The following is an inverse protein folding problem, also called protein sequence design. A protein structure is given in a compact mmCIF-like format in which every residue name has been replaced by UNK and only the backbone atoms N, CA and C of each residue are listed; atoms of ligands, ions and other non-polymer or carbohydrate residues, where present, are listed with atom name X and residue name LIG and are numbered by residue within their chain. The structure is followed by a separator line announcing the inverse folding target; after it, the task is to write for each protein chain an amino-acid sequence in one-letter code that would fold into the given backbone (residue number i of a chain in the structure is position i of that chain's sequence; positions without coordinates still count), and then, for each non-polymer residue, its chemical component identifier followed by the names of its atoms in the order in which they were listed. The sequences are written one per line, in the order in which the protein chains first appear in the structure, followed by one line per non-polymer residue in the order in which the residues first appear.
data_IF_608355690809
#
_entry.id   IF_608355690809
#
_cell.length_a   1.000
_cell.length_b   1.000
_cell.length_c   1.000
_cell.angle_alpha   90.00
_cell.angle_beta   90.00
_cell.angle_gamma   90.00
#
_symmetry.space_group_name_H-M   'P 1'
#
loop_
_entity.id
_entity.type
_entity.pdbx_description
1 polymer ?
#
# COMPACT_ATOMS: atom_id res chain seq x y z
N UNK A 1 54.35 28.53 -31.54
CA UNK A 1 55.36 27.07 -31.18
C UNK A 1 54.70 26.47 -29.64
N UNK A 2 53.55 25.73 -30.26
CA UNK A 2 53.61 24.29 -30.78
C UNK A 2 54.27 23.54 -29.79
N UNK A 3 53.18 23.07 -29.14
CA UNK A 3 53.87 21.94 -27.88
C UNK A 3 52.88 20.76 -27.44
N UNK A 4 52.70 19.82 -28.75
CA UNK A 4 51.67 18.58 -29.15
C UNK A 4 51.51 17.42 -27.97
N UNK A 5 51.40 17.26 -26.95
CA UNK A 5 51.63 15.98 -25.93
C UNK A 5 50.47 14.74 -26.04
N UNK A 6 50.73 14.17 -26.95
CA UNK A 6 49.74 13.12 -27.29
C UNK A 6 50.13 11.92 -25.98
N UNK A 7 48.94 11.91 -25.09
CA UNK A 7 49.14 10.74 -23.98
C UNK A 7 47.87 9.60 -25.05
N UNK A 8 49.32 8.30 -24.85
CA UNK A 8 48.72 7.08 -25.09
C UNK A 8 48.08 6.25 -24.28
N UNK A 9 46.59 6.05 -24.72
CA UNK A 9 46.08 4.97 -23.63
C UNK A 9 46.65 3.61 -23.78
N UNK A 10 46.54 3.19 -22.36
CA UNK A 10 46.90 2.04 -21.70
C UNK A 10 45.86 0.90 -22.07
N UNK A 11 46.31 -0.35 -22.71
CA UNK A 11 45.98 -1.03 -22.68
C UNK A 11 45.47 -2.50 -21.14
N UNK A 12 44.38 -2.55 -21.33
CA UNK A 12 44.48 -3.77 -20.31
C UNK A 12 43.12 -4.08 -20.87
N UNK A 13 42.80 -5.18 -21.79
CA UNK A 13 41.86 -5.63 -22.16
C UNK A 13 41.68 -7.13 -21.47
N UNK A 14 41.01 -7.31 -20.29
CA UNK A 14 40.55 -8.77 -19.66
C UNK A 14 38.97 -8.79 -20.96
N UNK A 15 39.62 -10.48 -21.66
CA UNK A 15 38.57 -10.92 -21.86
C UNK A 15 37.55 -11.87 -20.77
N UNK A 16 36.27 -11.78 -20.64
CA UNK A 16 35.78 -12.55 -20.14
C UNK A 16 35.28 -13.19 -21.34
N UNK A 17 35.54 -14.82 -21.36
CA UNK A 17 34.58 -15.37 -22.73
C UNK A 17 33.31 -15.89 -21.88
N UNK A 18 31.89 -15.57 -21.51
CA UNK A 18 30.94 -16.28 -21.43
C UNK A 18 30.19 -17.98 -22.46
N UNK A 19 30.85 -18.58 -21.18
CA UNK A 19 30.39 -20.03 -21.74
C UNK A 19 29.22 -20.37 -21.31
N UNK A 20 28.17 -19.51 -22.52
CA UNK A 20 26.64 -19.98 -22.62
C UNK A 20 26.89 -21.72 -22.79
N UNK A 21 26.89 -22.68 -21.58
CA UNK A 21 26.13 -23.72 -21.74
C UNK A 21 24.45 -23.87 -21.65
N UNK A 22 24.31 -23.83 -22.65
CA UNK A 22 22.59 -24.51 -22.96
C UNK A 22 22.23 -25.62 -22.36
N UNK A 23 21.61 -25.90 -21.20
CA UNK A 23 21.10 -27.31 -20.84
C UNK A 23 19.74 -26.91 -21.02
N UNK A 24 19.46 -27.32 -22.20
CA UNK A 24 17.84 -28.02 -22.47
C UNK A 24 17.62 -29.33 -21.84
N UNK A 25 16.76 -28.68 -20.57
CA UNK A 25 16.08 -29.48 -19.41
C UNK A 25 14.78 -29.80 -20.01
N UNK A 26 14.13 -30.40 -20.70
CA UNK A 26 12.51 -30.81 -21.25
C UNK A 26 12.17 -31.08 -19.86
N UNK A 27 11.50 -30.56 -18.99
CA UNK A 27 11.25 -30.92 -18.14
C UNK A 27 9.27 -31.57 -18.32
N UNK A 28 8.96 -32.72 -18.42
CA UNK A 28 7.68 -33.06 -18.79
C UNK A 28 7.78 -33.93 -17.22
N UNK A 29 7.05 -33.59 -16.12
CA UNK A 29 7.29 -34.12 -15.30
C UNK A 29 6.05 -32.99 -14.49
N UNK A 30 4.76 -33.97 -14.02
CA UNK A 30 3.67 -33.56 -12.91
C UNK A 30 4.46 -32.98 -11.72
N UNK A 31 4.81 -32.04 -11.43
CA UNK A 31 5.50 -31.13 -9.91
C UNK A 31 4.10 -30.86 -9.78
N UNK A 32 3.35 -31.54 -8.88
CA UNK A 32 2.00 -30.72 -8.32
C UNK A 32 2.44 -31.06 -6.42
N UNK A 33 3.80 -30.75 -6.64
CA UNK A 33 4.41 -30.54 -4.81
C UNK A 33 3.73 -29.07 -4.50
N UNK A 34 3.06 -29.63 -3.42
CA UNK A 34 2.32 -28.17 -2.43
C UNK A 34 3.86 -27.38 -2.36
N UNK A 35 3.60 -26.16 -2.82
CA UNK A 35 4.64 -25.36 -2.71
C UNK A 35 4.69 -24.71 -1.27
N UNK A 36 5.08 -25.59 -0.03
CA UNK A 36 5.42 -24.88 1.02
C UNK A 36 5.74 -23.31 1.25
N UNK A 37 5.19 -22.55 1.56
CA UNK A 37 5.80 -21.50 1.79
C UNK A 37 7.28 -21.69 3.02
N UNK A 38 8.33 -22.40 2.03
CA UNK A 38 9.43 -22.59 3.20
C UNK A 38 10.05 -21.52 3.97
N UNK A 39 9.69 -21.96 5.30
CA UNK A 39 10.29 -20.69 6.03
C UNK A 39 9.33 -20.09 6.48
N UNK A 40 8.27 -19.23 6.64
CA UNK A 40 7.09 -19.02 7.00
C UNK A 40 6.61 -19.63 8.81
N UNK A 41 6.91 -18.56 9.31
CA UNK A 41 6.67 -19.56 10.66
C UNK A 41 4.83 -18.77 11.17
N UNK A 42 3.69 -19.05 11.54
CA UNK A 42 2.51 -19.05 11.52
C UNK A 42 2.40 -19.57 13.20
N UNK A 43 1.17 -19.07 13.77
CA UNK A 43 0.65 -19.08 14.91
C UNK A 43 -0.30 -20.47 15.09
N UNK A 44 -0.62 -21.44 15.90
CA UNK A 44 -0.49 -22.76 16.00
C UNK A 44 -1.77 -22.97 15.13
N UNK A 45 -2.39 -23.42 15.21
CA UNK A 45 -3.73 -23.78 14.40
C UNK A 45 -4.29 -22.95 12.92
N UNK A 46 -2.80 -22.36 12.34
CA UNK A 46 -3.05 -21.73 11.00
C UNK A 46 -2.31 -22.36 10.06
N UNK A 47 -2.29 -22.51 8.64
CA UNK A 47 -1.60 -22.71 7.87
C UNK A 47 -2.05 -21.80 6.72
N UNK A 48 -1.09 -21.50 5.58
CA UNK A 48 -0.49 -20.77 4.27
C UNK A 48 -0.77 -21.75 3.36
N UNK A 49 -1.17 -20.82 2.44
CA UNK A 49 -1.76 -21.94 1.00
C UNK A 49 -1.36 -20.14 -0.48
N UNK A 50 -0.63 -20.73 -1.27
CA UNK A 50 -0.40 -19.62 -2.50
C UNK A 50 -1.54 -19.75 -3.12
N UNK A 51 -2.09 -18.39 -3.66
CA UNK A 51 -3.55 -18.34 -4.32
C UNK A 51 -2.64 -17.86 -5.60
N UNK A 52 -1.89 -17.19 -5.74
CA UNK A 52 -1.78 -16.51 -7.29
C UNK A 52 0.13 -16.42 -7.17
N UNK A 53 0.78 -16.80 -8.22
CA UNK A 53 2.01 -16.65 -8.57
C UNK A 53 2.41 -15.63 -9.70
N UNK A 54 3.46 -15.24 -9.88
CA UNK A 54 3.67 -14.38 -10.66
C UNK A 54 2.69 -13.00 -11.09
N UNK A 55 2.29 -12.46 -10.00
CA UNK A 55 2.35 -11.22 -9.87
C UNK A 55 3.13 -10.28 -9.61
N UNK A 56 3.41 -9.07 -10.29
CA UNK A 56 4.27 -8.41 -10.21
C UNK A 56 4.57 -7.11 -9.41
N UNK A 57 5.18 -7.58 -8.17
CA UNK A 57 5.31 -7.16 -6.84
C UNK A 57 3.91 -6.35 -6.38
N UNK A 58 3.52 -7.18 -6.44
CA UNK A 58 1.71 -6.79 -5.76
C UNK A 58 2.22 -5.92 -4.26
N UNK A 59 1.30 -5.17 -4.04
CA UNK A 59 1.52 -4.61 -3.07
C UNK A 59 0.64 -3.66 -2.46
N UNK A 60 -0.79 -3.78 -3.08
CA UNK A 60 -2.09 -3.17 -2.09
C UNK A 60 -3.37 -4.60 -2.24
N UNK A 61 -4.03 -4.85 -1.37
CA UNK A 61 -5.11 -5.95 -1.59
C UNK A 61 -6.73 -5.16 -1.14
N UNK A 62 -7.68 -5.81 -2.19
CA UNK A 62 -8.90 -5.19 -1.55
C UNK A 62 -9.96 -6.48 -1.87
N UNK A 63 -11.03 -6.39 -1.76
CA UNK A 63 -12.15 -7.57 -2.30
C UNK A 63 -13.35 -6.09 -3.19
N UNK A 64 -13.48 -6.74 -3.93
CA UNK A 64 -14.64 -6.09 -4.63
C UNK A 64 -15.85 -6.92 -3.89
N UNK A 65 -16.64 -5.87 -4.55
CA UNK A 65 -18.44 -6.41 -3.73
C UNK A 65 -18.78 -7.76 -3.88
N UNK A 66 -18.16 -8.20 -5.53
CA UNK A 66 -18.62 -9.38 -5.94
C UNK A 66 -17.60 -10.47 -5.21
N UNK A 67 -16.33 -10.45 -4.89
CA UNK A 67 -15.52 -11.30 -4.07
C UNK A 67 -14.41 -11.13 -4.56
N UNK A 68 -13.97 -11.24 -6.01
CA UNK A 68 -13.27 -10.85 -6.51
C UNK A 68 -12.20 -10.59 -5.47
N UNK A 69 -10.90 -10.95 -5.48
CA UNK A 69 -9.39 -10.29 -5.09
C UNK A 69 -8.96 -9.52 -5.69
N UNK A 70 -8.92 -7.93 -5.51
CA UNK A 70 -8.05 -7.16 -6.01
C UNK A 70 -6.76 -6.49 -5.69
N UNK A 71 -5.69 -6.91 -6.95
CA UNK A 71 -5.06 -6.79 -6.86
C UNK A 71 -3.65 -5.55 -7.40
N UNK A 72 -3.33 -4.40 -6.38
CA UNK A 72 -2.79 -3.83 -7.30
C UNK A 72 -1.56 -3.78 -7.12
N UNK A 73 -0.43 -3.96 -8.54
CA UNK A 73 1.13 -4.24 -8.75
C UNK A 73 1.78 -2.59 -8.50
N UNK A 74 2.97 -2.60 -8.23
CA UNK A 74 4.01 -2.22 -8.94
C UNK A 74 4.72 -1.98 -10.34
N UNK A 75 4.41 -3.49 -10.73
CA UNK A 75 4.94 -4.30 -12.26
C UNK A 75 6.14 -4.53 -11.50
N UNK A 76 7.29 -5.27 -12.81
CA UNK A 76 8.21 -5.80 -12.66
C UNK A 76 9.43 -5.11 -12.13
N UNK A 77 9.64 -3.94 -12.11
CA UNK A 77 10.67 -3.30 -12.60
C UNK A 77 10.30 -1.68 -11.49
N UNK A 78 10.94 -1.06 -11.49
CA UNK A 78 10.94 0.38 -11.02
C UNK A 78 10.43 1.04 -12.43
N UNK A 79 10.60 0.66 -13.24
CA UNK A 79 10.30 1.64 -14.94
C UNK A 79 8.64 0.90 -15.04
N UNK A 80 7.97 0.07 -14.76
CA UNK A 80 7.27 -0.48 -15.38
C UNK A 80 5.79 0.26 -15.09
N UNK A 81 4.77 0.24 -15.63
CA UNK A 81 3.52 0.66 -15.44
C UNK A 81 3.07 -0.06 -14.22
N UNK A 82 1.97 0.47 -13.70
CA UNK A 82 1.51 0.01 -12.21
C UNK A 82 0.03 -1.08 -12.99
N UNK A 83 -0.20 -2.28 -12.24
CA UNK A 83 -0.80 -3.13 -12.90
C UNK A 83 -2.25 -3.52 -11.72
N UNK A 84 -3.77 -3.41 -12.17
CA UNK A 84 -4.46 -3.76 -11.56
C UNK A 84 -5.34 -5.26 -11.83
N UNK A 85 -4.91 -6.27 -10.90
CA UNK A 85 -5.48 -7.78 -11.18
C UNK A 85 -6.74 -7.89 -11.19
N UNK A 86 -7.68 -8.49 -10.91
CA UNK A 86 -8.70 -9.36 -10.41
C UNK A 86 -8.54 -11.07 -10.09
N UNK A 87 -8.67 -11.13 -9.54
CA UNK A 87 -8.10 -12.81 -8.74
C UNK A 87 -9.99 -13.07 -8.40
N UNK A 88 -9.84 -14.99 -8.92
CA UNK A 88 -10.90 -15.48 -8.26
C UNK A 88 -10.25 -16.01 -6.94
N UNK A 89 -10.42 -16.05 -5.83
CA UNK A 89 -9.83 -16.35 -4.27
C UNK A 89 -10.28 -18.01 -4.31
N UNK A 90 -11.35 -18.51 -4.85
CA UNK A 90 -12.02 -19.96 -4.75
C UNK A 90 -11.13 -20.54 -6.20
N UNK A 91 -10.71 -20.00 -6.68
CA UNK A 91 -10.00 -21.46 -7.64
C UNK A 91 -8.71 -21.79 -6.81
N UNK A 92 -9.11 -23.44 -7.12
CA UNK A 92 -8.91 -24.78 -6.49
C UNK A 92 -7.03 -24.75 -6.60
N UNK A 93 -6.77 -24.20 -7.92
CA UNK A 93 -5.29 -24.06 -7.98
C UNK A 93 -4.91 -22.82 -8.03
N UNK A 94 -3.49 -22.56 -7.86
CA UNK A 94 -2.95 -20.91 -7.99
C UNK A 94 -3.18 -20.63 -9.19
N UNK A 95 -3.51 -19.37 -8.77
CA UNK A 95 -3.71 -18.58 -10.26
C UNK A 95 -2.34 -18.32 -11.23
N UNK A 96 -2.13 -18.40 -11.96
CA UNK A 96 -0.83 -17.98 -12.84
C UNK A 96 -1.10 -16.39 -13.05
N UNK A 97 -0.61 -15.23 -12.55
CA UNK A 97 -0.32 -14.01 -12.50
C UNK A 97 -0.25 -13.39 -13.91
N UNK A 98 0.33 -13.80 -14.39
CA UNK A 98 0.56 -13.65 -16.14
C UNK A 98 -0.76 -13.69 -16.99
N UNK A 99 -1.64 -14.83 -16.92
CA UNK A 99 -3.02 -15.03 -17.47
C UNK A 99 -3.96 -14.70 -16.66
N UNK A 100 -3.69 -13.89 -15.46
CA UNK A 100 -5.08 -12.89 -15.27
C UNK A 100 -5.55 -11.95 -15.68
N UNK A 101 -6.91 -11.62 -15.50
CA UNK A 101 -7.20 -10.72 -16.39
C UNK A 101 -6.88 -9.26 -15.45
N UNK A 102 -6.14 -8.33 -16.34
CA UNK A 102 -5.40 -6.97 -15.87
C UNK A 102 -5.62 -6.28 -16.83
N UNK A 103 -5.29 -4.47 -15.86
CA UNK A 103 -5.80 -3.59 -16.55
C UNK A 103 -4.21 -2.94 -16.09
N UNK A 104 -3.57 -2.30 -17.69
CA UNK A 104 -2.15 -2.11 -17.25
C UNK A 104 -2.57 -0.24 -16.91
N UNK A 105 -1.97 0.33 -16.23
CA UNK A 105 -2.30 1.69 -15.88
C UNK A 105 -1.20 2.32 -16.74
N UNK A 106 -1.38 2.77 -17.85
CA UNK A 106 -0.61 4.00 -18.26
C UNK A 106 0.20 4.82 -17.65
N UNK A 107 1.30 4.90 -17.96
CA UNK A 107 2.05 6.08 -17.22
C UNK A 107 1.04 7.67 -17.38
N UNK A 108 1.21 8.50 -15.99
CA UNK A 108 0.70 9.87 -16.04
C UNK A 108 1.36 10.72 -17.31
N UNK A 109 0.74 11.56 -18.07
CA UNK A 109 1.09 12.32 -18.82
C UNK A 109 2.52 13.11 -17.89
N UNK A 110 3.38 13.24 -18.86
CA UNK A 110 4.99 13.65 -18.27
C UNK A 110 5.89 12.43 -18.21
N UNK A 111 7.47 13.29 -17.88
CA UNK A 111 8.58 12.19 -17.84
C UNK A 111 8.43 11.80 -16.83
N UNK A 112 7.38 12.01 -15.34
CA UNK A 112 7.36 10.98 -14.46
C UNK A 112 6.71 9.86 -14.44
N UNK A 113 7.04 8.93 -13.96
CA UNK A 113 6.26 7.46 -13.81
C UNK A 113 5.48 8.11 -12.92
N UNK A 114 3.84 7.42 -12.55
CA UNK A 114 2.49 7.35 -11.75
C UNK A 114 3.67 6.31 -10.71
N UNK A 115 3.37 6.29 -10.11
CA UNK A 115 4.02 5.77 -7.96
C UNK A 115 2.91 5.13 -7.89
N UNK A 116 1.47 4.52 -8.52
CA UNK A 116 0.41 3.63 -7.33
C UNK A 116 0.75 3.14 -6.65
N UNK A 117 0.70 3.46 -5.19
CA UNK A 117 1.00 3.08 -3.84
C UNK A 117 -0.65 2.44 -3.15
N UNK A 118 -1.40 3.00 -2.97
CA UNK A 118 -2.34 2.87 -2.42
C UNK A 118 -3.63 2.66 -3.25
N UNK A 119 -4.85 1.62 -2.75
CA UNK A 119 -6.33 1.21 -3.15
C UNK A 119 -7.18 1.23 -1.80
N UNK A 120 -8.10 1.67 -2.82
CA UNK A 120 -9.51 1.93 -1.99
C UNK A 120 -10.27 1.29 -2.95
N UNK A 121 -11.31 0.88 -2.24
CA UNK A 121 -13.03 0.47 -3.13
C UNK A 121 -14.05 1.18 -2.42
N UNK A 122 -14.66 1.46 -3.22
CA UNK A 122 -16.15 2.09 -2.87
C UNK A 122 -16.90 1.04 -2.78
N UNK A 123 -17.62 0.15 -1.54
CA UNK A 123 -18.26 -0.71 -1.55
C UNK A 123 -19.78 -0.78 -1.99
N UNK A 124 -20.44 0.46 -1.88
CA UNK A 124 -21.46 1.15 -2.72
C UNK A 124 -21.49 0.93 -4.33
N UNK A 125 -20.50 0.92 -4.96
CA UNK A 125 -20.66 1.52 -6.69
C UNK A 125 -19.40 0.32 -7.04
N UNK A 126 -18.47 -0.52 -6.48
CA UNK A 126 -17.47 -1.27 -6.50
C UNK A 126 -16.09 -0.21 -7.34
N UNK A 127 -16.07 1.00 -7.03
CA UNK A 127 -15.52 1.92 -8.10
C UNK A 127 -13.88 1.72 -7.47
N UNK A 128 -12.92 1.66 -7.74
CA UNK A 128 -11.38 1.92 -7.41
C UNK A 128 -11.01 3.28 -7.45
N UNK A 129 -10.43 3.57 -6.40
CA UNK A 129 -9.54 4.62 -5.73
C UNK A 129 -8.09 4.32 -5.33
N UNK A 130 -7.00 5.24 -6.26
CA UNK A 130 -5.78 4.63 -6.57
C UNK A 130 -4.95 6.27 -6.18
N UNK A 131 -4.28 5.78 -5.10
CA UNK A 131 -3.19 7.01 -4.73
C UNK A 131 -2.05 6.90 -5.32
N UNK A 132 -0.95 7.98 -6.22
CA UNK A 132 -0.35 8.38 -6.67
C UNK A 132 0.56 9.17 -5.41
N UNK A 133 1.88 8.28 -5.32
CA UNK A 133 2.90 8.69 -4.03
C UNK A 133 3.49 10.08 -4.62
N UNK A 134 3.60 9.98 -6.30
CA UNK A 134 5.05 10.87 -6.96
C UNK A 134 4.27 12.31 -7.00
N UNK A 135 2.76 11.94 -7.54
CA UNK A 135 2.09 13.20 -7.75
C UNK A 135 1.56 13.84 -6.84
N UNK A 136 1.45 13.05 -5.62
CA UNK A 136 0.21 13.69 -4.65
C UNK A 136 -1.07 13.48 -5.24
N UNK A 137 -1.63 12.85 -5.56
CA UNK A 137 -3.20 12.65 -6.37
C UNK A 137 -3.93 11.33 -6.32
N UNK A 138 -5.07 11.79 -5.89
CA UNK A 138 -6.17 10.70 -6.40
C UNK A 138 -6.83 10.20 -7.26
N UNK A 139 -6.97 9.33 -7.81
CA UNK A 139 -7.64 9.07 -9.12
C UNK A 139 -8.68 7.75 -8.77
N UNK A 140 -9.74 7.79 -9.53
CA UNK A 140 -10.86 7.14 -10.10
C UNK A 140 -10.82 6.27 -10.91
N UNK A 141 -10.59 4.81 -10.90
CA UNK A 141 -10.63 4.23 -12.14
C UNK A 141 -12.07 3.38 -12.56
N UNK A 142 -12.16 4.33 -13.72
CA UNK A 142 -13.43 4.41 -14.60
C UNK A 142 -13.92 3.17 -15.33
N UNK A 143 -14.75 2.48 -15.54
CA UNK A 143 -15.22 1.18 -16.17
C UNK A 143 -14.82 1.17 -17.63
N UNK A 144 -14.29 1.66 -18.33
CA UNK A 144 -13.32 2.50 -19.39
C UNK A 144 -12.09 2.15 -19.49
N UNK A 145 -11.42 1.75 -18.12
CA UNK A 145 -9.78 1.73 -18.01
C UNK A 145 -9.09 2.77 -17.61
N UNK A 146 -9.83 4.07 -17.70
CA UNK A 146 -9.16 5.15 -17.61
C UNK A 146 -9.28 5.59 -16.27
N UNK A 147 -7.94 6.70 -15.80
CA UNK A 147 -7.96 7.27 -14.50
C UNK A 147 -8.47 8.74 -14.96
N UNK A 148 -9.49 8.45 -14.00
CA UNK A 148 -9.91 10.02 -13.28
C UNK A 148 -9.30 11.07 -12.58
N UNK A 149 -8.84 11.86 -12.63
CA UNK A 149 -8.31 12.72 -11.22
C UNK A 149 -9.15 12.82 -10.13
N UNK A 150 -9.44 12.60 -9.14
CA UNK A 150 -10.19 12.95 -7.80
C UNK A 150 -9.83 13.93 -7.18
N UNK A 151 -8.63 14.02 -6.33
CA UNK A 151 -7.75 15.18 -5.73
C UNK A 151 -6.61 15.08 -6.47
N UNK A 152 -6.06 16.32 -6.15
CA UNK A 152 -4.62 17.18 -6.57
C UNK A 152 -4.21 17.82 -5.33
N UNK A 153 -3.04 18.58 -5.35
CA UNK A 153 -2.57 19.09 -4.16
C UNK A 153 -2.42 18.41 -2.47
N UNK A 154 -2.07 17.23 -2.71
CA UNK A 154 -2.23 16.90 -1.31
C UNK A 154 -0.53 16.79 -1.40
N UNK A 155 0.08 17.09 0.18
CA UNK A 155 1.39 17.09 0.72
C UNK A 155 2.14 16.12 0.21
N UNK A 156 1.91 14.86 1.03
CA UNK A 156 2.75 13.86 0.71
C UNK A 156 1.72 12.52 0.94
N UNK A 157 1.20 12.24 -0.24
CA UNK A 157 1.01 10.63 0.19
C UNK A 157 1.39 10.06 0.13
N UNK A 158 1.22 8.49 0.98
CA UNK A 158 2.27 7.86 1.39
C UNK A 158 1.53 6.25 0.37
N UNK A 159 2.26 5.78 -0.30
CA UNK A 159 2.09 4.01 -0.13
C UNK A 159 1.59 3.22 1.00
N UNK A 160 0.79 2.40 0.45
CA UNK A 160 0.22 1.51 1.55
C UNK A 160 -1.12 1.76 1.86
N UNK A 161 -2.20 1.57 3.10
CA UNK A 161 -3.68 1.79 2.97
C UNK A 161 -3.59 3.17 3.71
N UNK A 162 -3.09 4.27 2.40
CA UNK A 162 -3.47 5.60 2.63
C UNK A 162 -4.94 6.20 2.49
N UNK A 163 -5.48 5.00 2.06
CA UNK A 163 -6.65 5.63 1.38
C UNK A 163 -7.88 4.56 2.08
N UNK A 164 -8.86 4.60 2.32
CA UNK A 164 -10.00 4.38 3.27
C UNK A 164 -11.38 4.22 2.33
N UNK A 165 -12.20 3.73 2.03
CA UNK A 165 -13.60 4.57 1.75
C UNK A 165 -14.72 4.27 2.89
N UNK A 166 -15.57 5.17 3.44
CA UNK A 166 -16.55 4.95 3.73
C UNK A 166 -17.68 4.15 3.57
N UNK A 167 -18.68 3.83 4.79
CA UNK A 167 -19.81 3.23 3.99
C UNK A 167 -21.04 4.14 3.10
N UNK A 168 -20.52 5.72 3.27
CA UNK A 168 -21.00 6.43 2.25
C UNK A 168 -20.49 6.65 0.59
N UNK A 169 -19.33 6.05 0.78
CA UNK A 169 -18.49 6.01 -0.22
C UNK A 169 -17.71 7.24 -0.34
N UNK A 170 -17.50 8.43 0.57
CA UNK A 170 -16.58 9.33 0.68
C UNK A 170 -14.78 8.61 1.48
N UNK A 171 -14.04 9.58 0.88
CA UNK A 171 -13.11 8.53 0.89
C UNK A 171 -11.78 9.48 2.14
N UNK A 172 -11.77 8.62 2.96
CA UNK A 172 -10.15 9.27 4.09
C UNK A 172 -9.57 9.10 3.42
N UNK A 173 -8.50 9.87 3.49
CA UNK A 173 -6.96 9.91 2.77
C UNK A 173 -5.87 10.16 3.89
N UNK A 174 -5.26 9.95 4.30
CA UNK A 174 -3.60 10.34 5.06
C UNK A 174 -2.71 11.12 4.06
N UNK A 175 -2.10 12.31 4.57
CA UNK A 175 -1.33 12.96 3.99
C UNK A 175 0.03 13.51 5.17
N UNK A 176 0.54 14.07 4.86
CA UNK A 176 1.70 15.08 6.03
C UNK A 176 2.24 15.84 5.28
N UNK A 177 1.98 17.18 6.17
CA UNK A 177 2.70 18.44 5.97
C UNK A 177 3.81 17.92 6.46
N UNK A 178 5.06 18.37 5.70
CA UNK A 178 6.14 18.50 5.69
C UNK A 178 7.11 19.92 5.64
N UNK A 179 8.12 20.29 6.24
CA UNK A 179 8.64 21.84 5.85
C UNK A 179 8.90 21.58 4.47
N UNK A 180 9.40 20.27 3.80
CA UNK A 180 10.00 20.42 2.42
C UNK A 180 8.81 20.26 1.44
N UNK A 181 7.10 19.65 1.78
CA UNK A 181 6.44 19.78 0.99
C UNK A 181 6.00 21.24 0.67
N UNK A 182 5.85 22.08 1.79
CA UNK A 182 5.56 23.28 1.65
C UNK A 182 6.08 24.30 1.36
N UNK A 183 7.42 23.90 0.55
CA UNK A 183 8.95 24.43 -0.22
C UNK A 183 8.65 24.04 -1.58
N UNK A 184 8.16 22.78 -1.73
CA UNK A 184 8.04 22.24 -3.11
C UNK A 184 6.49 22.68 -4.08
N UNK A 185 5.63 23.53 -3.04
CA UNK A 185 4.10 23.26 -3.71
C UNK A 185 4.23 24.15 -4.60
N UNK A 186 4.34 24.57 -5.81
CA UNK A 186 4.20 25.35 -6.84
C UNK A 186 2.57 25.49 -6.62
N UNK A 187 1.66 24.56 -6.20
CA UNK A 187 0.46 25.57 -6.27
C UNK A 187 0.10 25.65 -4.44
N UNK A 188 -0.80 26.57 -4.91
CA UNK A 188 -1.23 27.20 -3.04
C UNK A 188 -1.35 26.18 -2.63
N UNK A 189 -1.43 25.64 -1.03
CA UNK A 189 -1.70 24.93 -0.29
C UNK A 189 -3.63 24.64 -0.57
N UNK A 190 -3.95 23.76 -0.73
CA UNK A 190 -5.52 23.57 -0.40
C UNK A 190 -6.16 24.34 0.77
N UNK A 191 -7.42 25.05 0.16
CA UNK A 191 -8.10 26.48 1.32
C UNK A 191 -8.12 25.82 2.11
N UNK A 192 -8.19 24.42 2.98
CA UNK A 192 -8.33 23.45 3.97
C UNK A 192 -7.09 24.06 5.25
N UNK A 193 -5.96 23.72 4.20
CA UNK A 193 -4.81 23.91 5.32
C UNK A 193 -4.19 25.80 5.81
N UNK A 194 -5.39 26.52 4.95
CA UNK A 194 -5.24 27.78 5.64
C UNK A 194 -5.66 28.03 7.04
N UNK A 195 -7.17 27.10 6.65
CA UNK A 195 -7.61 26.91 7.94
C UNK A 195 -6.84 26.26 9.56
N UNK A 196 -5.75 25.28 9.23
CA UNK A 196 -4.65 25.26 9.87
C UNK A 196 -4.35 26.48 11.21
N UNK A 197 -4.36 27.47 10.82
CA UNK A 197 -3.76 28.78 11.20
C UNK A 197 -2.55 28.88 11.51
N UNK A 198 -1.56 28.08 10.84
CA UNK A 198 -0.33 27.74 11.18
C UNK A 198 0.85 27.18 10.10
N UNK A 199 0.95 28.60 9.58
CA UNK A 199 1.73 28.91 8.07
C UNK A 199 3.06 27.84 8.29
N UNK A 200 3.17 27.29 9.25
CA UNK A 200 4.40 26.08 9.94
C UNK A 200 4.10 24.51 10.62
N UNK A 201 2.80 24.55 9.89
CA UNK A 201 2.38 22.97 10.19
C UNK A 201 3.05 22.03 9.71
N UNK A 202 3.65 21.05 10.46
CA UNK A 202 4.63 19.39 10.26
C UNK A 202 3.76 18.66 10.90
N UNK A 203 2.99 17.92 10.37
CA UNK A 203 2.36 16.61 10.92
C UNK A 203 1.47 15.64 10.10
N UNK A 204 0.84 14.72 10.48
CA UNK A 204 -0.38 13.95 9.70
C UNK A 204 -1.52 14.45 9.71
N UNK A 205 -2.12 14.36 8.75
CA UNK A 205 -3.19 15.03 8.30
C UNK A 205 -4.27 13.89 7.78
N UNK A 206 -5.20 14.16 8.29
CA UNK A 206 -6.62 13.43 7.99
C UNK A 206 -7.76 14.06 6.93
N UNK A 207 -7.64 13.97 5.61
CA UNK A 207 -8.91 14.51 4.89
C UNK A 207 -10.13 13.56 4.60
N UNK A 208 -11.43 14.35 4.14
CA UNK A 208 -12.07 13.35 3.76
C UNK A 208 -12.83 14.17 2.33
N UNK A 209 -12.67 13.17 1.50
CA UNK A 209 -13.05 13.84 0.11
C UNK A 209 -14.25 13.24 -0.31
N UNK A 210 -15.22 13.88 -0.86
CA UNK A 210 -16.39 13.43 -1.80
C UNK A 210 -16.44 12.98 -2.90
N UNK A 211 -15.78 11.81 -3.17
CA UNK A 211 -15.68 12.12 -4.80
C UNK A 211 -16.40 11.93 -6.31
N UNK A 212 -18.02 11.89 -5.42
CA UNK A 212 -19.17 12.22 -6.21
C UNK A 212 -19.43 13.40 -6.61
N UNK A 213 -19.06 14.92 -5.51
CA UNK A 213 -19.15 15.86 -5.72
C UNK A 213 -18.69 16.66 -7.08
N UNK A 214 -19.91 17.43 -7.73
CA UNK A 214 -19.39 18.15 -8.92
C UNK A 214 -18.90 19.36 -8.88
N UNK A 215 -17.81 19.52 -8.20
CA UNK A 215 -16.73 20.62 -7.83
C UNK A 215 -15.79 20.52 -8.95
N UNK A 216 -15.63 21.72 -9.64
CA UNK A 216 -14.18 21.55 -10.36
C UNK A 216 -12.77 21.44 -9.23
N UNK A 217 -12.23 20.63 -9.98
CA UNK A 217 -10.52 20.58 -9.43
C UNK A 217 -10.02 21.76 -9.41
N UNK A 218 -9.40 21.81 -8.35
CA UNK A 218 -9.18 21.16 -7.04
C UNK A 218 -10.34 21.06 -6.27
N UNK A 219 -10.88 20.11 -6.22
CA UNK A 219 -11.64 19.72 -4.64
C UNK A 219 -11.45 20.20 -3.64
N UNK A 220 -12.98 20.38 -2.75
CA UNK A 220 -12.06 20.87 -0.76
C UNK A 220 -12.11 19.84 -0.61
N UNK A 221 -11.06 19.92 0.36
CA UNK A 221 -10.53 18.54 1.15
C UNK A 221 -11.08 19.43 2.99
N UNK A 222 -12.06 18.34 2.68
CA UNK A 222 -12.51 18.68 4.55
C UNK A 222 -11.47 17.77 5.33
N UNK A 223 -11.15 18.63 6.33
CA UNK A 223 -10.40 18.45 6.94
C UNK A 223 -10.86 17.76 8.25
N UNK A 224 -10.34 16.61 8.55
CA UNK A 224 -11.34 15.75 9.76
C UNK A 224 -10.40 15.68 10.96
N UNK A 225 -8.59 15.80 10.93
CA UNK A 225 -8.02 16.35 12.10
C UNK A 225 -6.43 16.29 11.27
N UNK A 226 -6.37 17.70 12.45
CA UNK A 226 -5.26 18.30 12.81
C UNK A 226 -4.76 17.80 13.64
N UNK A 227 -5.00 16.97 14.43
CA UNK A 227 -5.24 16.57 15.62
C UNK A 227 -4.03 15.85 17.05
N UNK A 228 -2.89 16.52 15.98
CA UNK A 228 -1.92 16.05 17.38
C UNK A 228 -1.32 17.70 17.42
N UNK A 229 -1.16 17.59 18.99
CA UNK A 229 -0.03 18.57 19.50
C UNK A 229 0.97 18.56 18.31
N UNK A 230 1.45 19.42 17.57
CA UNK A 230 2.54 19.36 16.63
C UNK A 230 3.63 18.93 17.44
N UNK A 231 4.19 17.87 16.97
CA UNK A 231 5.35 16.91 17.64
C UNK A 231 6.27 17.96 18.28
N UNK A 232 6.56 18.48 19.11
CA UNK A 232 7.36 19.21 19.54
C UNK A 232 8.27 19.61 18.38
N UNK A 233 8.76 20.90 17.92
CA UNK A 233 9.34 21.46 16.75
C UNK A 233 10.66 20.92 16.84
N UNK A 234 11.41 20.23 17.95
CA UNK A 234 12.40 19.99 17.70
C UNK A 234 12.78 18.43 17.36
N UNK A 235 12.85 18.62 15.85
CA UNK A 235 13.61 17.05 15.44
C UNK A 235 15.14 16.57 16.40
N UNK A 236 14.63 15.72 17.37
CA UNK A 236 15.61 14.92 17.82
C UNK A 236 16.66 14.47 16.66
N UNK A 237 17.53 15.02 16.00
CA UNK A 237 18.59 13.60 14.90
C UNK A 237 18.25 12.78 15.31
N UNK A 238 17.39 11.70 14.18
CA UNK A 238 17.47 9.80 14.16
C UNK A 238 16.34 9.98 14.84
N UNK A 239 15.21 10.92 15.22
CA UNK A 239 13.61 10.23 15.49
C UNK A 239 13.29 9.67 14.25
N UNK A 240 12.59 8.65 14.26
CA UNK A 240 11.56 8.08 13.16
C UNK A 240 10.55 9.45 13.27
N UNK A 241 10.15 10.02 12.00
CA UNK A 241 8.84 10.87 11.68
C UNK A 241 7.54 10.02 11.87
N UNK A 242 7.15 10.53 13.07
CA UNK A 242 5.73 9.96 13.48
C UNK A 242 4.62 10.56 12.15
N UNK A 243 4.31 9.49 11.35
CA UNK A 243 3.60 9.72 10.36
C UNK A 243 2.19 8.79 10.65
N UNK A 244 1.13 9.24 10.10
CA UNK A 244 -0.05 7.92 9.97
C UNK A 244 0.56 7.37 8.62
N UNK A 245 0.51 5.92 8.85
CA UNK A 245 1.10 4.96 7.72
C UNK A 245 -0.26 4.06 6.89
N UNK A 246 -1.32 3.81 7.81
CA UNK A 246 -2.24 2.81 7.23
C UNK A 246 -3.77 3.45 7.70
N UNK A 247 -4.69 3.36 7.33
CA UNK A 247 -6.23 3.95 7.75
C UNK A 247 -7.13 2.34 7.28
N UNK A 248 -8.16 1.97 8.17
CA UNK A 248 -8.73 0.92 7.35
C UNK A 248 -10.35 1.51 8.05
N UNK A 249 -11.33 1.34 7.59
CA UNK A 249 -13.11 1.70 8.07
C UNK A 249 -13.27 0.62 9.21
N UNK A 250 -13.63 0.98 10.23
CA UNK A 250 -14.40 0.49 11.27
C UNK A 250 -16.24 0.87 10.76
N UNK A 251 -16.75 -0.03 12.08
CA UNK A 251 -17.99 -0.25 11.84
C UNK A 251 -18.62 1.15 12.51
N UNK A 252 -19.37 2.12 12.38
CA UNK A 252 -20.07 3.28 12.86
C UNK A 252 -19.71 4.38 12.20
N UNK A 253 -19.07 4.35 11.24
CA UNK A 253 -17.78 5.86 10.31
C UNK A 253 -17.05 5.99 11.28
N UNK A 254 -16.19 4.79 12.35
CA UNK A 254 -14.97 5.26 13.33
C UNK A 254 -14.04 4.37 11.98
N UNK A 255 -12.71 4.85 11.83
CA UNK A 255 -11.58 4.62 11.45
C UNK A 255 -10.32 4.29 12.18
N UNK A 256 -9.47 2.91 11.78
CA UNK A 256 -8.30 2.17 12.79
C UNK A 256 -7.48 3.31 12.15
N UNK A 257 -6.55 4.07 12.71
CA UNK A 257 -5.34 4.48 11.80
C UNK A 257 -3.47 4.04 12.44
N UNK A 258 -3.00 3.57 11.70
CA UNK A 258 -1.59 2.94 12.30
C UNK A 258 -0.22 4.48 12.28
N UNK A 259 0.43 4.31 13.48
CA UNK A 259 1.65 5.35 12.58
C UNK A 259 2.71 5.03 12.43
N UNK A 260 3.91 5.35 12.19
CA UNK A 260 5.09 4.55 11.39
C UNK A 260 5.75 4.02 12.60
N UNK A 261 5.51 3.95 13.95
CA UNK A 261 6.23 3.59 14.84
C UNK A 261 5.13 2.87 16.03
N UNK A 262 3.86 1.90 15.15
CA UNK A 262 3.51 0.84 15.38
C UNK A 262 2.17 1.57 16.66
N UNK A 263 2.04 2.82 16.79
CA UNK A 263 0.99 3.05 17.65
C UNK A 263 -0.60 3.02 16.74
N UNK A 264 -1.37 2.36 17.14
CA UNK A 264 -2.63 2.26 16.72
C UNK A 264 -3.83 2.85 17.40
N UNK A 265 -4.77 4.12 16.74
CA UNK A 265 -5.65 4.72 17.27
C UNK A 265 -7.02 4.45 16.84
N UNK A 266 -8.11 4.44 17.13
CA UNK A 266 -9.33 4.89 16.57
C UNK A 266 -9.49 6.42 16.54
N UNK A 267 -9.69 6.75 15.02
CA UNK A 267 -10.61 7.65 15.01
C UNK A 267 -12.07 8.22 14.75
N UNK A 268 -12.49 8.76 15.39
CA UNK A 268 -13.88 9.11 15.23
C UNK A 268 -14.45 9.89 13.55
N UNK A 269 -15.77 9.73 13.65
CA UNK A 269 -16.15 10.69 12.52
C UNK A 269 -15.93 12.16 12.86
N UNK A 270 -15.87 12.52 14.33
CA UNK A 270 -15.80 14.55 14.57
C UNK A 270 -14.06 14.50 14.58
N UNK A 271 -13.37 13.37 14.46
CA UNK A 271 -11.85 13.51 14.96
C UNK A 271 -11.30 13.41 15.73
N UNK A 272 -11.87 12.62 16.81
CA UNK A 272 -11.34 12.31 18.36
C UNK A 272 -10.84 10.73 17.83
N UNK A 273 -9.55 10.83 18.77
CA UNK A 273 -8.58 9.94 18.97
C UNK A 273 -8.63 9.36 20.22
N UNK A 274 -8.72 8.07 20.19
CA UNK A 274 -8.77 7.09 21.20
C UNK A 274 -7.56 6.24 21.22
N UNK A 275 -7.01 5.58 22.05
CA UNK A 275 -5.60 4.66 21.65
C UNK A 275 -6.62 3.55 21.68
N UNK A 276 -5.67 2.33 21.12
CA UNK A 276 -6.47 0.86 20.52
C UNK A 276 -5.44 -0.21 21.22
N UNK A 277 -4.09 0.36 20.18
CA UNK A 277 -2.73 -0.74 20.36
C UNK A 277 -1.89 -0.22 20.45
N UNK A 278 -0.62 -0.66 20.55
CA UNK A 278 0.95 -0.61 20.22
C UNK A 278 1.24 -2.06 19.55
N UNK A 279 1.85 -2.02 18.57
CA UNK A 279 2.42 -2.99 17.74
C UNK A 279 4.07 -3.38 18.27
N UNK A 280 4.43 -4.03 18.22
CA UNK A 280 6.15 -4.64 18.18
C UNK A 280 6.90 -3.20 17.82
N UNK A 281 7.97 -2.82 18.71
CA UNK A 281 8.57 -1.71 18.31
C UNK A 281 9.14 -2.34 16.83
N UNK A 282 9.24 -1.13 15.49
CA UNK A 282 9.42 -0.95 14.11
C UNK A 282 9.26 0.34 13.72
N UNK A 283 9.55 0.05 12.19
CA UNK A 283 9.44 1.28 11.45
C UNK A 283 8.13 0.80 10.39
N UNK A 284 7.39 0.76 10.44
CA UNK A 284 5.90 0.58 9.49
C UNK A 284 5.99 1.69 8.37
N UNK A 285 6.58 1.00 7.20
CA UNK A 285 5.96 1.55 5.88
C UNK A 285 5.48 0.91 5.27
N UNK A 286 4.76 1.61 3.78
CA UNK A 286 4.18 0.39 2.99
C UNK A 286 3.25 -0.58 3.64
N UNK A 287 2.88 -0.27 4.85
CA UNK A 287 1.58 -0.87 5.62
C UNK A 287 0.71 -1.05 4.94
N UNK A 288 -0.19 -1.98 5.29
CA UNK A 288 -1.85 -2.27 4.77
C UNK A 288 -2.37 -2.77 6.19
N UNK A 289 -3.41 -2.21 6.07
CA UNK A 289 -4.69 -3.06 7.08
C UNK A 289 -6.06 -3.48 6.65
N UNK A 290 -6.52 -4.28 7.43
CA UNK A 290 -7.92 -4.93 6.99
C UNK A 290 -8.46 -5.29 8.11
N UNK A 291 -10.12 -4.92 7.98
CA UNK A 291 -10.72 -5.49 9.70
C UNK A 291 -11.51 -6.45 8.54
N UNK A 292 -11.00 -7.13 9.84
CA UNK A 292 -12.34 -8.94 9.84
C UNK A 292 -13.14 -8.67 10.35
N UNK A 293 -14.39 -10.07 9.72
CA UNK A 293 -15.66 -9.90 10.44
C UNK A 293 -16.17 -9.61 11.45
N UNK A 294 -15.28 -10.11 12.37
CA UNK A 294 -15.21 -10.38 13.71
C UNK A 294 -14.79 -8.97 14.60
N UNK A 295 -14.21 -7.65 13.90
CA UNK A 295 -13.91 -6.30 14.02
C UNK A 295 -12.44 -5.70 14.28
N UNK A 296 -12.24 -7.70 14.29
CA UNK A 296 -10.41 -7.51 14.68
C UNK A 296 -9.59 -6.78 13.59
N UNK A 297 -8.41 -5.79 13.59
CA UNK A 297 -7.99 -5.58 12.69
C UNK A 297 -6.68 -6.23 11.89
N UNK A 298 -6.36 -6.65 10.77
CA UNK A 298 -5.22 -7.45 10.45
C UNK A 298 -3.97 -6.10 10.05
N UNK A 299 -2.89 -6.45 10.43
CA UNK A 299 -1.71 -5.26 9.90
C UNK A 299 -0.52 -5.93 9.11
N UNK A 300 -0.09 -6.02 7.75
CA UNK A 300 0.75 -5.85 7.34
C UNK A 300 1.71 -5.10 7.76
N UNK A 301 3.00 -5.84 8.08
CA UNK A 301 3.95 -4.85 9.03
C UNK A 301 4.97 -4.15 7.60
N UNK A 302 4.74 -4.91 6.07
CA UNK A 302 5.72 -4.06 5.50
C UNK A 302 7.33 -4.83 5.58
N UNK A 303 7.83 -3.94 4.11
CA UNK A 303 9.40 -4.49 4.18
C UNK A 303 10.46 -4.49 5.56
N UNK A 304 10.21 -3.72 6.27
CA UNK A 304 11.20 -3.99 7.77
C UNK A 304 10.46 -4.93 8.95
N UNK A 305 9.35 -5.12 8.77
CA UNK A 305 9.50 -6.12 9.87
C UNK A 305 8.86 -7.57 9.69
N UNK A 306 8.61 -7.45 8.12
CA UNK A 306 7.93 -9.19 7.80
C UNK A 306 7.13 -10.02 8.38
N UNK A 307 6.44 -9.57 9.25
CA UNK A 307 5.06 -10.11 10.23
C UNK A 307 3.71 -9.40 9.77
N UNK A 308 2.67 -10.41 10.08
CA UNK A 308 1.26 -9.48 9.79
C UNK A 308 0.95 -10.14 11.50
N UNK A 309 0.43 -8.73 11.97
CA UNK A 309 -0.74 -8.81 13.18
C UNK A 309 -1.56 -8.86 13.37
N UNK A 310 -2.79 -9.45 13.85
CA UNK A 310 -3.85 -9.02 14.49
C UNK A 310 -4.14 -8.55 15.81
N UNK A 311 -5.23 -7.73 15.52
CA UNK A 311 -5.28 -6.73 16.68
C UNK A 311 -6.73 -7.05 16.81
N UNK A 312 -7.33 -7.07 17.93
CA UNK A 312 -8.65 -7.59 18.40
C UNK A 312 -9.58 -6.11 19.14
N UNK A 313 -10.28 -5.84 19.02
CA UNK A 313 -11.52 -5.20 19.44
C UNK A 313 -10.68 -4.27 20.76
N UNK A 314 -10.10 -4.94 21.45
CA UNK A 314 -9.97 -4.80 22.87
C UNK A 314 -8.78 -4.60 22.93
N UNK A 315 -7.76 -4.60 21.84
CA UNK A 315 -6.20 -3.84 21.62
C UNK A 315 -5.14 -4.47 22.07
N UNK A 316 -5.66 -6.09 22.17
CA UNK A 316 -4.69 -7.23 22.12
C UNK A 316 -4.21 -7.42 20.90
N UNK A 317 -2.90 -7.84 20.78
CA UNK A 317 -1.71 -8.07 19.99
C UNK A 317 -1.66 -9.68 19.61
N UNK A 318 -1.61 -9.95 18.87
CA UNK A 318 -0.99 -11.20 18.33
C UNK A 318 -0.12 -11.26 16.72
N UNK A 319 0.92 -12.04 17.00
CA UNK A 319 1.27 -12.25 15.59
C UNK A 319 0.75 -13.58 15.21
N UNK A 320 0.38 -13.19 13.91
CA UNK A 320 -0.25 -14.76 12.77
C UNK A 320 1.12 -15.28 11.79
N UNK A 321 1.86 -14.38 11.32
CA UNK A 321 2.48 -14.75 10.76
C UNK A 321 3.85 -13.89 10.73
N UNK A 322 5.32 -14.60 10.68
CA UNK A 322 6.57 -14.27 10.47
C UNK A 322 7.23 -14.85 9.07
N UNK A 323 8.63 -14.15 9.25
CA UNK A 323 9.73 -14.06 8.11
C UNK A 323 8.88 -14.15 6.97
N UNK A 324 7.73 -13.24 6.12
CA UNK A 324 7.31 -13.15 5.12
C UNK A 324 8.11 -12.52 4.40
N UNK A 325 7.69 -12.62 2.80
CA UNK A 325 8.85 -12.00 1.65
C UNK A 325 7.83 -10.41 1.46
N UNK A 326 8.39 -9.38 2.00
CA UNK A 326 7.83 -8.13 2.11
C UNK A 326 6.28 -7.78 2.16
N UNK A 327 5.77 -8.03 3.18
CA UNK A 327 4.02 -8.43 3.13
C UNK A 327 3.67 -6.90 3.25
N UNK A 328 3.08 -6.59 2.08
CA UNK A 328 2.76 -4.85 1.89
C UNK A 328 1.20 -5.16 2.03
N UNK A 329 0.50 -5.77 1.00
CA UNK A 329 -1.16 -5.86 1.34
C UNK A 329 -1.71 -6.85 1.60
N UNK A 330 -2.62 -6.43 2.68
CA UNK A 330 -3.50 -7.03 3.72
C UNK A 330 -5.19 -7.24 3.08
N UNK A 331 -5.54 -8.02 2.88
CA UNK A 331 -7.04 -8.13 2.95
C UNK A 331 -8.08 -9.50 3.64
N UNK A 332 -8.73 -9.22 3.92
CA UNK A 332 -9.62 -10.57 4.33
C UNK A 332 -11.14 -10.84 3.81
N UNK A 333 -11.06 -11.93 3.44
CA UNK A 333 -13.04 -12.25 2.85
C UNK A 333 -13.47 -12.47 3.81
N UNK A 334 -14.98 -12.68 3.38
CA UNK A 334 -16.29 -12.64 4.11
C UNK A 334 -15.90 -14.16 5.06
N UNK A 335 -15.74 -14.96 5.17
CA UNK A 335 -15.23 -16.25 5.57
C UNK A 335 -14.34 -16.05 6.79
N UNK A 336 -13.35 -15.06 6.77
CA UNK A 336 -12.07 -14.43 7.62
C UNK A 336 -10.54 -15.14 7.44
N UNK A 337 -10.88 -15.54 6.03
CA UNK A 337 -9.56 -15.77 5.06
C UNK A 337 -8.37 -14.54 5.28
N UNK A 338 -7.51 -14.28 5.42
CA UNK A 338 -6.86 -13.15 5.16
C UNK A 338 -5.53 -13.67 4.32
N UNK A 339 -5.36 -12.80 3.34
CA UNK A 339 -4.69 -12.43 2.41
C UNK A 339 -3.62 -11.43 2.38
N UNK A 340 -2.38 -11.90 1.82
CA UNK A 340 -1.01 -10.89 2.11
C UNK A 340 0.08 -11.35 0.12
N UNK A 341 -0.29 -10.12 0.41
CA UNK A 341 0.68 -9.64 -0.56
C UNK A 341 2.10 -9.65 -0.41
N UNK A 342 2.57 -11.06 -0.67
CA UNK A 342 4.47 -11.08 -0.34
C UNK A 342 5.17 -10.50 -1.88
N UNK A 343 5.27 -9.08 -1.92
CA UNK A 343 5.86 -8.08 -2.79
C UNK A 343 7.31 -8.83 -3.20
N UNK A 344 8.18 -9.25 -2.78
CA UNK A 344 9.32 -9.44 -2.85
C UNK A 344 9.15 -10.74 -3.23
N UNK A 345 8.47 -11.69 -3.01
CA UNK A 345 7.98 -13.25 -4.06
C UNK A 345 6.99 -13.07 -5.21
N UNK A 346 6.40 -12.11 -5.51
CA UNK A 346 6.02 -12.04 -6.90
C UNK A 346 4.34 -12.83 -6.20
N UNK A 347 3.79 -13.18 -5.48
CA UNK A 347 2.95 -13.82 -4.78
C UNK A 347 1.90 -13.25 -4.05
N UNK A 348 0.58 -14.10 -3.87
CA UNK A 348 -0.16 -13.84 -3.09
C UNK A 348 -0.56 -15.08 -2.02
N UNK A 349 -0.84 -14.86 -1.19
CA UNK A 349 -0.47 -16.41 -0.44
C UNK A 349 -2.13 -15.63 0.59
N UNK A 350 -2.69 -17.13 0.94
CA UNK A 350 -4.07 -17.02 2.30
C UNK A 350 -3.52 -17.57 3.34
N UNK A 351 -4.08 -17.14 4.90
CA UNK A 351 -3.93 -17.60 6.22
C UNK A 351 -5.09 -18.35 6.46
N UNK A 352 -5.34 -19.38 6.50
CA UNK A 352 -6.40 -20.23 7.22
C UNK A 352 -6.46 -20.56 8.08
N UNK A 353 -7.24 -21.43 9.13
CA UNK A 353 -7.27 -22.05 9.91
C UNK A 353 -6.71 -24.15 9.64
N UNK A 354 -6.38 -24.54 10.12
CA UNK A 354 -6.39 -25.89 10.06
C UNK A 354 -7.76 -26.28 10.45
N UNK A 355 -8.30 -26.92 9.99
CA UNK A 355 -9.45 -27.89 10.14
C UNK A 355 -9.05 -28.64 11.26
N UNK A 356 -10.10 -28.31 12.47
CA UNK A 356 -10.54 -29.47 13.04
C UNK A 356 -10.63 -30.84 12.74
#
# INVERSE_FOLDING_TARGET
MIGNGRRRPSRWSIAWAAAVLAVGLSFTGDFALPLRAAGVGLAPGLRIEVVAMGIPRPAQLAFSAAGSLIVLSHGWRGDSAAEIFWLDPASPQPVDGSLAPRVVIPFAEGPRKAVLGSLAVDARTGGLFLGEENGNRIYRLTSDQRLTPVAVGLNHLLGGSSLAADQQGRLMVLDYASFESQLRSESPPPSSLESLAAENYTGPIVFRIDPDENTPLPRRLELIAPFFPPPPMRRVPGEPMHRFVAIAPLEQGEFVVLSSIGEMVILSAEGKLRSLARLPSGHFHRTSMAVAPDGSVLVSAGFHIREVYRVSSAGVVTSLAHDLGDPQGVAVDRSGAIYIAETALHRIVRIVATGR
#
